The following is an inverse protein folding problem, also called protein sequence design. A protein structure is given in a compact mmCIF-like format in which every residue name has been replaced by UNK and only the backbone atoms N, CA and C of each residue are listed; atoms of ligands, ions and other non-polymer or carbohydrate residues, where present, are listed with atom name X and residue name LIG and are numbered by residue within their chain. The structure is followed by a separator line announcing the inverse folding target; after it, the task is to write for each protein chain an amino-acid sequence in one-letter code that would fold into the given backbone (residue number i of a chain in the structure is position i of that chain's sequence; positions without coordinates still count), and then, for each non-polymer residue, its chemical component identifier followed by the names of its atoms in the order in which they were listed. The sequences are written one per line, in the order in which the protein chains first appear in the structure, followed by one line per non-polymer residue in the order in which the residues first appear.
data_IF_019712975851
#
_entry.id   IF_019712975851
#
_cell.length_a   1.000
_cell.length_b   1.000
_cell.length_c   1.000
_cell.angle_alpha   90.00
_cell.angle_beta   90.00
_cell.angle_gamma   90.00
#
_symmetry.space_group_name_H-M   'P 1'
#
loop_
_entity.id
_entity.type
_entity.pdbx_description
1 polymer ?
#
# COMPACT_ATOMS: atom_id res chain seq x y z
N UNK A 1 5.88 32.75 -1.87
CA UNK A 1 4.85 31.29 -1.83
C UNK A 1 4.74 30.58 -0.36
N UNK A 2 3.89 30.53 0.76
CA UNK A 2 4.05 30.51 1.67
C UNK A 2 3.73 28.37 1.81
N UNK A 3 4.59 27.98 1.83
CA UNK A 3 4.82 26.35 2.12
C UNK A 3 3.86 26.15 3.11
N UNK A 4 2.21 26.60 3.32
CA UNK A 4 1.35 25.74 4.45
C UNK A 4 1.88 24.08 4.31
N UNK A 5 2.59 23.38 5.09
CA UNK A 5 2.60 22.07 5.24
C UNK A 5 1.43 21.70 5.89
N UNK A 6 0.29 20.59 5.76
CA UNK A 6 -0.58 20.19 6.46
C UNK A 6 -0.23 18.84 7.02
N UNK A 7 0.47 19.66 8.36
CA UNK A 7 1.04 18.38 8.81
C UNK A 7 -0.03 16.80 9.52
N UNK A 8 -1.61 17.35 9.20
CA UNK A 8 -2.43 16.37 9.55
C UNK A 8 -2.22 15.09 7.95
N UNK A 9 -2.21 15.66 7.03
CA UNK A 9 -1.61 14.87 5.64
C UNK A 9 -0.93 13.90 5.50
N UNK A 10 0.40 14.84 6.26
CA UNK A 10 1.80 13.99 5.96
C UNK A 10 1.78 12.93 7.08
N UNK A 11 0.95 13.16 8.36
CA UNK A 11 0.89 12.20 8.98
C UNK A 11 0.07 10.94 8.66
N UNK A 12 -0.94 11.15 7.80
CA UNK A 12 -1.87 10.19 7.14
C UNK A 12 -0.97 8.90 6.20
N UNK A 13 -0.18 9.34 5.74
CA UNK A 13 0.46 9.28 4.32
C UNK A 13 1.66 8.63 4.94
N UNK A 14 2.36 8.75 6.25
CA UNK A 14 3.25 8.15 7.53
C UNK A 14 2.66 7.04 7.36
N UNK A 15 1.54 7.26 8.50
CA UNK A 15 1.01 5.85 9.01
C UNK A 15 1.12 5.15 7.94
N UNK A 16 0.72 5.30 6.48
CA UNK A 16 0.37 4.51 5.77
C UNK A 16 1.64 3.78 5.01
N UNK A 17 2.58 4.03 5.23
CA UNK A 17 4.17 3.80 5.18
C UNK A 17 4.89 2.89 6.23
N UNK A 18 4.32 2.98 7.64
CA UNK A 18 4.79 2.94 8.71
C UNK A 18 4.33 1.49 8.71
N UNK A 19 2.23 0.97 8.27
CA UNK A 19 2.32 0.23 8.05
C UNK A 19 2.39 -0.98 7.18
N UNK A 20 2.90 -0.40 6.08
CA UNK A 20 3.38 -1.34 4.71
C UNK A 20 4.46 -1.60 4.98
N UNK A 21 5.84 -1.01 6.22
CA UNK A 21 6.60 -1.45 6.85
C UNK A 21 6.36 -2.58 7.26
N UNK A 22 5.80 -2.18 8.47
CA UNK A 22 5.69 -3.55 9.86
C UNK A 22 5.11 -4.43 9.79
N UNK A 23 3.28 -3.82 8.91
CA UNK A 23 2.49 -4.82 9.08
C UNK A 23 2.54 -6.01 7.91
N UNK A 24 2.82 -5.41 6.45
CA UNK A 24 2.76 -6.18 5.55
C UNK A 24 3.88 -6.50 4.98
N UNK A 25 5.17 -5.90 4.98
CA UNK A 25 6.29 -6.16 4.73
C UNK A 25 6.83 -7.66 6.53
N UNK A 26 6.30 -6.73 7.79
CA UNK A 26 6.72 -7.85 8.74
C UNK A 26 5.26 -9.31 8.93
N UNK A 27 4.75 -9.10 8.29
CA UNK A 27 3.33 -10.24 7.63
C UNK A 27 4.41 -11.40 6.80
N UNK A 28 4.85 -10.90 5.64
CA UNK A 28 5.15 -11.76 4.46
C UNK A 28 6.87 -12.64 5.26
N UNK A 29 7.83 -11.67 5.72
CA UNK A 29 8.85 -12.13 6.55
C UNK A 29 8.69 -13.23 7.06
N UNK A 30 7.65 -13.33 7.87
CA UNK A 30 7.41 -13.96 9.09
C UNK A 30 6.92 -15.23 8.45
N UNK A 31 6.25 -15.49 7.38
CA UNK A 31 4.89 -16.47 7.11
C UNK A 31 6.24 -17.19 6.68
N UNK A 32 7.38 -16.35 5.45
CA UNK A 32 8.07 -17.21 4.88
C UNK A 32 9.70 -17.24 5.51
N UNK A 33 10.18 -16.30 6.06
CA UNK A 33 11.43 -16.73 6.83
C UNK A 33 12.21 -16.52 5.68
N UNK A 34 13.34 -17.31 5.65
CA UNK A 34 14.27 -17.00 4.62
C UNK A 34 13.94 -18.06 3.51
N UNK A 35 12.77 -18.52 3.32
CA UNK A 35 12.42 -18.92 2.00
C UNK A 35 12.24 -18.59 1.28
N UNK A 36 11.95 -16.94 1.06
CA UNK A 36 11.50 -16.31 0.21
C UNK A 36 12.08 -15.84 -0.88
N UNK A 37 13.36 -16.10 -0.55
CA UNK A 37 14.44 -15.55 -1.95
C UNK A 37 14.10 -14.42 -2.07
N UNK A 38 14.71 -14.35 -3.76
CA UNK A 38 14.19 -13.01 -4.46
C UNK A 38 12.40 -12.74 -4.66
N UNK A 39 11.63 -13.86 -4.03
CA UNK A 39 10.48 -13.48 -3.75
C UNK A 39 9.68 -12.30 -3.32
N UNK A 40 10.79 -11.61 -2.61
CA UNK A 40 10.23 -10.45 -1.66
C UNK A 40 10.63 -9.12 -2.55
N UNK A 41 11.63 -8.97 -3.79
CA UNK A 41 11.79 -8.13 -4.39
C UNK A 41 10.42 -8.38 -5.75
N UNK A 42 9.51 -9.50 -6.15
CA UNK A 42 9.15 -9.94 -6.58
C UNK A 42 7.17 -10.12 -6.36
N UNK A 43 7.29 -9.37 -5.62
CA UNK A 43 5.93 -8.81 -4.60
C UNK A 43 4.72 -9.78 -4.99
N UNK A 44 4.21 -9.83 -6.56
CA UNK A 44 3.13 -9.91 -7.16
C UNK A 44 2.96 -11.63 -7.10
N UNK A 45 4.53 -12.42 -7.20
CA UNK A 45 4.56 -13.82 -7.27
C UNK A 45 4.20 -14.10 -5.48
N UNK A 46 4.89 -13.30 -4.52
CA UNK A 46 4.23 -13.77 -2.91
C UNK A 46 3.02 -13.53 -2.56
N UNK A 47 2.38 -12.31 -3.15
CA UNK A 47 1.08 -11.91 -2.97
C UNK A 47 -0.04 -12.99 -3.69
N UNK A 48 -0.04 -13.04 -4.44
CA UNK A 48 -0.59 -14.34 -5.42
C UNK A 48 -0.12 -15.60 -5.27
N UNK A 49 0.31 -15.96 -4.66
CA UNK A 49 0.71 -17.45 -4.21
C UNK A 49 -0.28 -18.01 -2.95
N UNK A 50 -0.56 -19.00 -3.34
CA UNK A 50 -2.08 -19.69 -2.28
C UNK A 50 -0.93 -20.71 -1.40
N UNK A 51 0.31 -20.41 -1.82
CA UNK A 51 0.93 -21.21 -0.79
C UNK A 51 1.04 -20.14 0.64
N UNK A 52 1.31 -20.96 2.07
CA UNK A 52 1.48 -20.36 3.42
C UNK A 52 0.61 -19.21 3.07
N UNK A 53 -0.23 -19.33 2.76
CA UNK A 53 -1.84 -18.12 3.31
C UNK A 53 -1.37 -16.89 2.79
N UNK A 54 -0.59 -16.87 1.56
CA UNK A 54 0.33 -15.90 1.45
C UNK A 54 -0.50 -14.48 0.75
N UNK A 55 -1.71 -14.92 0.12
CA UNK A 55 -3.07 -14.25 -0.39
C UNK A 55 -3.11 -13.20 0.56
N UNK A 56 -3.09 -13.25 1.68
CA UNK A 56 -3.52 -12.47 2.91
C UNK A 56 -2.93 -11.58 2.63
N UNK A 57 -1.33 -11.38 2.10
CA UNK A 57 -0.97 -10.08 2.04
C UNK A 57 -1.15 -9.20 1.31
N UNK A 58 -1.81 -9.41 -0.04
CA UNK A 58 -3.08 -8.65 -0.82
C UNK A 58 -3.65 -8.24 -0.28
N UNK A 59 -4.37 -9.04 1.04
CA UNK A 59 -5.68 -8.11 2.05
C UNK A 59 -5.44 -6.98 2.77
N UNK A 60 -3.94 -7.38 3.56
CA UNK A 60 -3.26 -6.72 4.14
C UNK A 60 -2.99 -5.12 3.77
N UNK A 61 -2.59 -5.57 2.09
CA UNK A 61 -2.04 -4.40 1.68
C UNK A 61 -3.16 -3.49 1.20
N UNK A 62 -4.17 -4.18 0.73
CA UNK A 62 -5.62 -3.73 0.22
C UNK A 62 -6.12 -3.14 1.46
N UNK A 63 -6.06 -3.29 2.54
CA UNK A 63 -7.24 -2.48 3.92
C UNK A 63 -5.77 -1.39 4.24
N UNK A 64 -4.35 -1.11 3.90
CA UNK A 64 -3.52 -0.42 4.42
C UNK A 64 -3.68 1.09 3.51
N UNK A 65 -3.89 0.62 2.00
CA UNK A 65 -4.51 1.54 1.02
C UNK A 65 -5.85 1.96 1.30
N UNK A 66 -6.88 1.48 1.87
CA UNK A 66 -8.01 1.99 2.33
C UNK A 66 -8.49 2.45 2.94
N UNK A 67 -7.67 2.31 4.25
CA UNK A 67 -7.69 3.38 5.11
C UNK A 67 -6.88 5.21 4.92
N UNK A 68 -5.92 4.81 4.46
CA UNK A 68 -4.95 5.82 3.92
C UNK A 68 -5.81 6.92 2.73
N UNK A 69 -7.08 6.57 2.09
CA UNK A 69 -8.08 6.94 1.50
C UNK A 69 -8.94 7.63 1.84
N UNK A 70 -9.39 6.64 3.31
CA UNK A 70 -11.10 6.77 3.75
C UNK A 70 -10.82 8.48 4.42
N UNK A 71 -9.12 8.20 5.30
CA UNK A 71 -9.15 8.95 6.23
C UNK A 71 -8.84 10.75 5.37
N UNK A 72 -8.27 10.43 4.21
CA UNK A 72 -8.24 11.52 4.04
C UNK A 72 -9.25 12.47 3.31
N UNK A 73 -9.70 14.06 3.62
CA UNK A 73 -10.99 14.77 3.92
C UNK A 73 -11.25 14.73 2.41
N UNK A 74 -10.60 14.86 1.56
CA UNK A 74 -10.81 14.80 -0.21
C UNK A 74 -10.81 13.66 -0.82
N UNK A 75 -11.73 13.14 -1.78
CA UNK A 75 -11.05 11.44 -2.26
C UNK A 75 -10.04 12.14 -3.46
N UNK A 76 -9.92 12.75 -4.37
CA UNK A 76 -9.35 13.12 -4.86
C UNK A 76 -7.80 12.95 -4.63
N UNK A 77 -7.05 13.71 -3.43
CA UNK A 77 -6.04 13.83 -2.77
C UNK A 77 -5.70 12.74 -1.83
N UNK A 78 -6.66 11.71 -1.52
CA UNK A 78 -6.37 9.95 -1.21
C UNK A 78 -6.15 9.42 -1.77
N UNK A 79 -6.59 9.09 -3.88
CA UNK A 79 -5.89 8.41 -4.70
C UNK A 79 -4.95 9.13 -4.93
N UNK A 80 -4.72 10.09 -4.97
CA UNK A 80 -3.17 10.81 -5.46
C UNK A 80 -2.00 10.52 -4.39
N UNK A 81 -2.40 10.76 -3.00
CA UNK A 81 -1.21 10.16 -2.19
C UNK A 81 -1.09 8.24 -2.50
N UNK A 82 -2.24 7.74 -2.24
CA UNK A 82 -2.00 6.52 -2.32
C UNK A 82 -0.77 5.98 -3.65
N UNK A 83 -0.90 6.65 -5.18
CA UNK A 83 0.07 6.30 -5.41
C UNK A 83 1.60 6.69 -5.41
N UNK A 84 2.00 7.16 -4.51
CA UNK A 84 2.89 8.04 -3.67
C UNK A 84 3.73 6.36 -2.96
N UNK A 85 2.53 5.48 -2.52
CA UNK A 85 3.07 4.08 -1.95
C UNK A 85 3.56 3.55 -2.40
N UNK A 86 3.41 3.10 -3.57
CA UNK A 86 3.67 2.46 -5.02
C UNK A 86 5.55 2.65 -5.11
N UNK A 87 6.02 3.43 -5.50
CA UNK A 87 7.51 3.59 -5.05
C UNK A 87 7.74 3.58 -3.93
N UNK A 88 7.38 3.45 -3.16
CA UNK A 88 7.82 3.26 -1.70
C UNK A 88 7.52 1.79 -1.03
N UNK A 89 6.76 1.17 -1.38
CA UNK A 89 6.80 -0.02 -1.27
C UNK A 89 7.36 -1.20 -1.70
N UNK A 90 7.95 -0.97 -3.31
CA UNK A 90 9.34 -1.30 -4.52
C UNK A 90 10.40 -0.67 -3.56
N UNK A 91 10.56 0.09 -2.87
CA UNK A 91 11.68 0.93 -2.35
C UNK A 91 11.83 -0.46 -0.67
N UNK A 92 10.74 -0.44 -0.01
CA UNK A 92 10.87 -1.13 0.75
C UNK A 92 11.24 -2.66 0.50
N UNK A 93 11.06 -2.62 -0.78
CA UNK A 93 11.09 -4.72 -0.76
C UNK A 93 12.18 -4.94 -0.83
N UNK A 94 13.16 -4.02 -1.54
CA UNK A 94 14.92 -4.28 -1.40
C UNK A 94 14.98 -3.75 -0.05
N UNK A 95 15.10 -2.99 0.73
CA UNK A 95 15.14 -2.94 2.28
C UNK A 95 15.20 -4.15 2.69
N UNK A 96 13.79 -4.91 2.95
CA UNK A 96 13.42 -5.96 3.74
C UNK A 96 14.68 -7.09 2.87
N UNK A 97 14.44 -7.05 1.29
CA UNK A 97 15.77 -7.89 0.92
C UNK A 97 17.16 -8.02 1.37
N UNK A 98 17.66 -6.60 1.98
CA UNK A 98 18.88 -6.24 1.94
C UNK A 98 18.65 -7.06 3.61
N UNK A 99 17.83 -6.71 4.64
CA UNK A 99 17.69 -6.82 6.08
C UNK A 99 18.10 -8.49 6.29
N UNK A 100 17.57 -9.66 5.06
CA UNK A 100 17.42 -10.98 5.56
C UNK A 100 18.50 -11.51 4.86
N UNK A 101 19.28 -10.50 3.42
CA UNK A 101 20.00 -11.61 3.01
C UNK A 101 21.59 -10.49 3.05
N UNK A 102 21.28 -9.81 3.16
CA UNK A 102 22.38 -8.88 3.17
C UNK A 102 22.28 -8.04 1.94
N UNK A 103 23.20 -6.83 2.25
CA UNK A 103 23.30 -5.66 0.80
C UNK A 103 23.83 -6.36 0.08
N UNK A 104 22.93 -5.91 -1.42
CA UNK A 104 23.29 -6.40 -2.26
C UNK A 104 22.87 -5.23 -3.43
N UNK A 105 23.46 -4.22 -4.55
CA UNK A 105 23.01 -3.10 -5.07
C UNK A 105 22.51 -4.08 -6.46
N UNK A 106 22.92 -5.27 -6.84
CA UNK A 106 22.45 -6.05 -7.61
C UNK A 106 20.78 -6.13 -8.38
N UNK A 107 20.28 -6.24 -7.25
CA UNK A 107 18.75 -6.63 -6.95
C UNK A 107 17.92 -5.76 -7.90
N UNK A 108 18.27 -4.48 -7.25
CA UNK A 108 17.53 -3.12 -8.49
C UNK A 108 17.47 -3.25 -9.76
N UNK A 109 19.02 -3.39 -10.30
CA UNK A 109 19.08 -3.93 -11.61
C UNK A 109 18.53 -4.98 -12.08
N UNK A 110 18.07 -6.12 -11.37
CA UNK A 110 17.74 -7.81 -11.59
C UNK A 110 16.17 -7.47 -11.63
N UNK A 111 15.26 -6.06 -10.68
CA UNK A 111 14.26 -5.92 -10.58
C UNK A 111 13.65 -5.80 -12.11
N UNK A 112 14.54 -3.99 -12.39
CA UNK A 112 13.97 -3.52 -13.83
C UNK A 112 14.60 -4.08 -14.95
N UNK A 113 15.66 -5.48 -15.31
CA UNK A 113 15.60 -6.02 -16.29
C UNK A 113 14.71 -7.00 -16.43
N UNK A 114 14.00 -7.71 -15.54
CA UNK A 114 13.24 -8.61 -15.43
C UNK A 114 11.76 -8.46 -15.81
N UNK A 115 10.86 -9.28 -17.01
CA UNK A 115 9.60 -9.23 -17.07
C UNK A 115 8.42 -8.99 -15.48
N UNK A 116 9.11 -9.64 -14.55
CA UNK A 116 8.42 -9.74 -13.20
C UNK A 116 8.95 -8.79 -12.45
N UNK A 117 9.49 -7.89 -12.62
CA UNK A 117 9.48 -6.30 -12.02
C UNK A 117 8.39 -5.74 -12.13
N UNK A 118 8.18 -5.58 -13.69
CA UNK A 118 7.16 -4.94 -14.36
C UNK A 118 5.88 -5.44 -13.96
N UNK A 119 5.26 -6.71 -14.22
CA UNK A 119 4.41 -7.06 -13.55
C UNK A 119 4.08 -7.24 -11.77
N UNK A 120 5.33 -7.08 -11.19
CA UNK A 120 5.05 -6.51 -9.23
C UNK A 120 4.70 -5.24 -9.59
N UNK A 121 5.00 -4.15 -10.66
CA UNK A 121 4.26 -2.49 -10.51
C UNK A 121 3.50 -2.23 -11.31
N UNK A 122 2.70 -3.27 -11.96
CA UNK A 122 1.54 -3.28 -12.76
C UNK A 122 0.81 -3.85 -12.05
N UNK A 123 1.02 -4.91 -10.80
CA UNK A 123 -0.25 -5.78 -9.87
C UNK A 123 -0.60 -4.81 -8.87
N UNK A 124 0.80 -4.46 -8.21
CA UNK A 124 0.30 -3.32 -7.22
C UNK A 124 -0.12 -2.07 -7.67
N UNK A 125 0.18 -1.22 -8.84
CA UNK A 125 -0.73 -0.45 -9.26
C UNK A 125 -2.23 -0.10 -9.35
N UNK A 126 -2.43 -1.55 -9.86
CA UNK A 126 -4.06 -2.49 -9.61
C UNK A 126 -4.62 -2.30 -8.36
N UNK A 127 -3.59 -3.11 -7.53
CA UNK A 127 -4.39 -3.11 -6.33
C UNK A 127 -4.47 -1.85 -5.43
N UNK A 128 -3.33 -1.08 -5.66
CA UNK A 128 -3.54 0.41 -5.05
C UNK A 128 -4.68 1.22 -5.56
N UNK A 129 -4.94 1.02 -6.71
CA UNK A 129 -6.40 1.79 -7.59
C UNK A 129 -7.44 1.02 -7.02
N UNK A 130 -7.70 -0.16 -7.01
CA UNK A 130 -8.99 -0.62 -6.42
C UNK A 130 -9.17 -0.56 -5.11
N UNK A 131 -8.54 -0.27 -4.27
CA UNK A 131 -8.20 -0.09 -3.13
C UNK A 131 -8.57 1.58 -2.47
N UNK A 132 -8.16 1.80 -3.76
CA UNK A 132 -8.31 3.56 -3.32
C UNK A 132 -9.87 4.50 -3.69
N UNK A 133 -10.34 2.81 -5.03
CA UNK A 133 -11.20 3.67 -5.57
C UNK A 133 -12.48 3.36 -4.50
N UNK A 134 -12.29 2.01 -4.42
CA UNK A 134 -13.27 1.86 -3.21
C UNK A 134 -13.63 2.20 -1.98
N UNK A 135 -12.72 2.49 -1.34
CA UNK A 135 -12.44 3.38 -0.33
C UNK A 135 -12.88 5.00 -0.41
N UNK A 136 -13.00 5.47 -1.46
CA UNK A 136 -13.52 6.99 -2.11
C UNK A 136 -14.92 6.70 -2.44
N UNK A 137 -15.55 5.68 -2.78
CA UNK A 137 -16.56 4.82 -2.99
C UNK A 137 -17.27 5.38 -1.48
N UNK A 138 -16.71 4.01 -0.69
CA UNK A 138 -17.69 4.23 0.69
C UNK A 138 -17.24 5.18 1.50
N UNK A 139 -16.43 6.34 1.22
CA UNK A 139 -16.35 6.95 1.77
C UNK A 139 -17.46 7.94 1.65
N UNK A 140 -17.40 8.44 0.33
CA UNK A 140 -18.76 9.38 -0.24
C UNK A 140 -20.21 8.74 -0.07
N UNK A 141 -20.40 7.15 -0.01
CA UNK A 141 -21.67 7.11 0.27
C UNK A 141 -21.94 7.14 1.95
N UNK A 142 -21.12 7.03 3.10
CA UNK A 142 -20.76 7.56 4.66
C UNK A 142 -21.09 9.01 4.55
N UNK A 143 -20.45 9.93 3.95
CA UNK A 143 -21.27 11.47 4.33
C UNK A 143 -22.47 11.66 3.64
N UNK A 144 -22.77 11.10 2.25
CA UNK A 144 -24.11 11.08 2.53
C UNK A 144 -25.22 10.78 3.30
N UNK A 145 -24.90 9.79 3.87
CA UNK A 145 -25.37 9.34 4.83
C UNK A 145 -26.07 10.09 6.09
N UNK A 146 -24.75 10.44 6.92
CA UNK A 146 -24.49 11.74 7.83
C UNK A 146 -24.95 12.75 7.36
N UNK A 147 -25.20 13.04 5.89
CA UNK A 147 -25.51 14.76 5.70
C UNK A 147 -27.65 14.18 5.85
N UNK A 148 -28.03 13.34 5.25
CA UNK A 148 -29.43 12.98 5.79
C UNK A 148 -29.75 12.57 7.12
N UNK A 149 -28.73 12.73 8.16
CA UNK A 149 -29.41 12.10 9.20
C UNK A 149 -29.18 13.54 10.30
N UNK A 150 -28.36 14.47 9.69
CA UNK A 150 -28.41 16.24 10.00
C UNK A 150 -29.52 17.32 9.85
N UNK A 151 -30.15 16.38 8.52
CA UNK A 151 -31.05 17.02 7.89
C UNK A 151 -32.89 16.50 8.58
N UNK A 152 -32.86 15.53 9.16
CA UNK A 152 -33.50 14.59 10.30
C UNK A 152 -33.77 15.61 11.56
N UNK A 153 -32.13 15.59 12.23
CA UNK A 153 -32.71 16.32 13.44
C UNK A 153 -32.77 17.35 13.33
N UNK A 154 -32.69 18.33 12.38
CA UNK A 154 -33.07 19.86 12.22
C UNK A 154 -34.70 20.20 12.08
N UNK A 155 -35.07 19.49 11.72
CA UNK A 155 -36.98 19.29 11.60
C UNK A 155 -37.88 18.72 12.69
#
# INVERSE_FOLDING_TARGET
MKFKIDISRQGNFLLAVLLSHFIFFGFLCNIHLKSINYGIIFLYQVMLSLSNFSFISTIILFIIVFILVFREQFYEYGIRNSFWLLPVIIFESWIWYWIMYGFDITIIFQFFSRLEGYITILFLLGLILVAAISSAYAKQKYLNYMKQYEQMEVN
#
